data_IF_917299496767
#
_entry.id   IF_917299496767
#
_cell.length_a   1.000
_cell.length_b   1.000
_cell.length_c   1.000
_cell.angle_alpha   90.00
_cell.angle_beta   90.00
_cell.angle_gamma   90.00
#
_symmetry.space_group_name_H-M   'P 1'
#
loop_
_entity.id
_entity.type
_entity.pdbx_description
1 polymer ?
#
# COMPACT_ATOMS: atom_id res chain seq x y z
N UNK A 1 -29.53 -20.02 25.80
CA UNK A 1 -29.00 -19.34 24.28
C UNK A 1 -27.49 -19.77 24.60
N UNK A 2 -27.05 -20.67 23.72
CA UNK A 2 -25.35 -21.13 23.45
C UNK A 2 -25.03 -19.92 22.82
N UNK A 3 -23.86 -18.95 23.56
CA UNK A 3 -23.45 -17.80 23.12
C UNK A 3 -22.46 -18.34 21.86
N UNK A 4 -22.99 -18.25 20.74
CA UNK A 4 -22.20 -18.91 19.60
C UNK A 4 -20.62 -17.84 19.37
N UNK A 5 -21.02 -16.46 19.89
CA UNK A 5 -19.50 -15.71 19.73
C UNK A 5 -18.40 -16.30 19.93
N UNK A 6 -18.15 -17.23 20.25
CA UNK A 6 -16.92 -18.01 20.44
C UNK A 6 -16.28 -18.62 18.94
N UNK A 7 -17.53 -18.84 18.21
CA UNK A 7 -17.43 -19.28 16.96
C UNK A 7 -16.88 -17.90 15.88
N UNK A 8 -17.26 -17.09 16.38
CA UNK A 8 -17.40 -15.86 15.35
C UNK A 8 -15.87 -15.40 15.89
N UNK A 9 -15.58 -15.27 17.03
CA UNK A 9 -14.15 -14.63 17.42
C UNK A 9 -13.13 -15.38 16.63
N UNK A 10 -13.08 -17.09 17.03
CA UNK A 10 -12.11 -17.93 16.81
C UNK A 10 -12.16 -17.84 14.72
N UNK A 11 -13.15 -17.47 14.17
CA UNK A 11 -12.93 -17.31 12.28
C UNK A 11 -12.44 -16.10 12.38
N UNK A 12 -12.49 -15.19 13.45
CA UNK A 12 -11.63 -13.54 12.38
C UNK A 12 -10.88 -13.75 13.37
N UNK A 13 -10.29 -14.59 14.32
CA UNK A 13 -8.65 -14.92 14.50
C UNK A 13 -8.22 -15.40 13.67
N UNK A 14 -8.54 -16.79 12.76
CA UNK A 14 -8.11 -17.36 11.93
C UNK A 14 -7.85 -16.54 10.75
N UNK A 15 -8.18 -15.41 10.38
CA UNK A 15 -8.53 -14.84 9.32
C UNK A 15 -7.44 -13.80 9.68
N UNK A 16 -7.23 -13.40 10.77
CA UNK A 16 -6.37 -12.17 11.00
C UNK A 16 -4.97 -13.22 10.73
N UNK A 17 -4.86 -14.39 10.99
CA UNK A 17 -3.46 -15.05 11.38
C UNK A 17 -3.15 -15.29 9.94
N UNK A 18 -3.83 -15.43 9.13
CA UNK A 18 -3.66 -15.50 7.28
C UNK A 18 -3.43 -14.39 6.74
N UNK A 19 -3.82 -13.42 7.63
CA UNK A 19 -3.50 -12.19 6.53
C UNK A 19 -1.97 -12.11 7.22
N UNK A 20 -1.74 -12.06 8.54
CA UNK A 20 -0.57 -11.46 9.36
C UNK A 20 0.82 -12.89 8.34
N UNK A 21 0.32 -13.74 8.21
CA UNK A 21 1.32 -14.96 7.55
C UNK A 21 1.19 -15.09 6.33
N UNK A 22 0.28 -14.24 5.68
CA UNK A 22 0.39 -13.74 4.12
C UNK A 22 1.68 -12.65 3.93
N UNK A 23 2.37 -12.29 4.24
CA UNK A 23 3.14 -11.47 4.14
C UNK A 23 4.21 -12.13 4.07
N UNK A 24 4.24 -12.80 2.83
CA UNK A 24 5.51 -12.95 1.76
C UNK A 24 6.44 -11.52 2.00
N UNK A 25 7.72 -11.72 1.86
CA UNK A 25 8.65 -10.46 1.75
C UNK A 25 8.34 -9.83 1.30
N UNK A 26 8.55 -8.69 1.39
CA UNK A 26 8.36 -6.98 0.61
C UNK A 26 9.56 -7.10 -0.68
N UNK A 27 9.81 -8.03 -1.30
CA UNK A 27 10.21 -8.06 -3.02
C UNK A 27 8.69 -8.42 -3.70
N UNK A 28 8.59 -7.39 -4.48
CA UNK A 28 7.46 -6.85 -5.18
C UNK A 28 6.21 -7.90 -5.52
N UNK A 29 4.96 -7.79 -5.46
CA UNK A 29 4.46 -8.78 -5.95
C UNK A 29 3.80 -9.34 -7.80
N UNK A 30 4.33 -8.01 -8.22
CA UNK A 30 4.59 -8.15 -9.63
C UNK A 30 5.57 -9.04 -10.05
N UNK A 31 6.12 -10.31 -10.30
CA UNK A 31 6.62 -10.90 -11.00
C UNK A 31 6.99 -10.41 -12.23
N UNK A 32 6.31 -9.81 -13.13
CA UNK A 32 6.55 -9.20 -14.72
C UNK A 32 7.52 -7.69 -14.43
N UNK A 33 7.19 -6.93 -13.54
CA UNK A 33 8.58 -6.32 -13.42
C UNK A 33 10.02 -6.91 -13.37
N UNK A 34 9.38 -7.38 -11.84
CA UNK A 34 10.58 -8.14 -11.58
C UNK A 34 11.43 -8.34 -12.81
N UNK A 35 11.38 -9.88 -13.01
CA UNK A 35 11.39 -9.82 -14.31
C UNK A 35 12.17 -9.20 -15.63
N UNK A 36 11.62 -8.03 -16.20
CA UNK A 36 11.63 -7.19 -16.89
C UNK A 36 13.17 -6.14 -16.57
N UNK A 37 13.08 -5.86 -15.81
CA UNK A 37 14.05 -5.14 -14.88
C UNK A 37 15.36 -6.20 -14.38
N UNK A 38 15.23 -7.29 -13.81
CA UNK A 38 16.34 -8.31 -13.77
C UNK A 38 17.49 -8.29 -15.22
N UNK A 39 16.50 -8.34 -15.82
CA UNK A 39 16.93 -9.21 -17.63
C UNK A 39 17.29 -8.18 -18.08
N UNK A 40 16.88 -6.17 -17.83
CA UNK A 40 17.48 -5.33 -18.04
C UNK A 40 19.04 -5.02 -17.76
N UNK A 41 18.92 -5.42 -16.34
CA UNK A 41 19.75 -5.66 -14.87
C UNK A 41 21.49 -6.25 -16.42
N UNK A 42 20.80 -7.94 -16.38
CA UNK A 42 21.88 -8.45 -17.08
C UNK A 42 22.41 -8.23 -17.85
N UNK A 43 21.93 -7.86 -18.83
CA UNK A 43 22.23 -7.50 -20.79
C UNK A 43 22.55 -6.07 -20.10
N UNK A 44 23.52 -5.30 -19.28
CA UNK A 44 24.13 -4.49 -19.27
C UNK A 44 23.33 -3.08 -19.14
N UNK A 45 21.68 -3.03 -18.63
CA UNK A 45 20.91 -1.85 -18.83
C UNK A 45 20.85 -1.42 -17.29
N UNK A 46 20.63 0.05 -17.27
CA UNK A 46 20.51 0.66 -15.69
C UNK A 46 19.04 0.40 -15.50
N UNK A 47 18.21 -0.09 -16.01
CA UNK A 47 16.73 0.50 -15.90
C UNK A 47 16.03 -0.38 -14.18
N UNK A 48 16.88 -1.18 -13.54
CA UNK A 48 16.62 -1.14 -12.25
C UNK A 48 17.52 -0.49 -11.05
N UNK A 49 18.42 0.67 -11.39
CA UNK A 49 19.54 1.47 -10.82
C UNK A 49 18.13 2.20 -10.10
N UNK A 50 16.87 2.12 -8.94
CA UNK A 50 16.32 3.00 -8.50
C UNK A 50 14.90 2.54 -8.35
N UNK A 51 14.56 1.17 -8.90
CA UNK A 51 12.97 0.59 -8.87
C UNK A 51 12.73 1.05 -7.28
N UNK A 52 13.65 0.37 -6.29
CA UNK A 52 12.78 0.23 -5.00
C UNK A 52 12.47 1.76 -4.81
N UNK A 53 13.04 2.67 -5.09
CA UNK A 53 12.71 3.72 -4.97
C UNK A 53 11.54 4.56 -5.48
N UNK A 54 11.23 3.72 -6.64
CA UNK A 54 10.39 4.17 -7.84
C UNK A 54 8.92 3.87 -7.10
N UNK A 55 9.02 2.33 -6.01
CA UNK A 55 7.71 1.61 -5.65
C UNK A 55 7.44 2.23 -4.29
N UNK A 56 8.02 3.03 -3.54
CA UNK A 56 7.48 3.97 -2.71
C UNK A 56 6.95 5.24 -3.05
N UNK A 57 7.97 6.14 -4.13
CA UNK A 57 7.21 7.19 -4.19
C UNK A 57 5.82 6.83 -5.26
N UNK A 58 5.61 5.71 -6.17
CA UNK A 58 4.48 5.47 -7.03
C UNK A 58 3.38 5.43 -5.40
N UNK A 59 3.57 4.17 -4.78
CA UNK A 59 2.71 4.07 -3.66
C UNK A 59 2.05 5.26 -2.77
N UNK A 60 3.34 6.11 -2.48
CA UNK A 60 3.03 7.34 -1.52
C UNK A 60 2.30 8.39 -2.28
N UNK A 61 2.32 8.76 -3.34
CA UNK A 61 1.83 9.82 -4.09
C UNK A 61 0.39 10.27 -4.29
N UNK A 62 -0.30 9.01 -4.84
CA UNK A 62 -2.04 9.22 -4.47
C UNK A 62 -1.95 9.53 -3.18
N UNK A 63 -1.58 9.24 -1.99
CA UNK A 63 -2.50 9.62 -0.79
C UNK A 63 -1.53 11.21 0.16
N UNK A 64 -0.25 11.19 -0.60
CA UNK A 64 -0.02 12.52 -0.78
C UNK A 64 -1.13 13.85 -1.77
N UNK A 65 -1.16 13.47 -2.86
CA UNK A 65 -2.17 14.36 -3.59
C UNK A 65 -3.56 14.70 -2.69
N UNK A 66 -4.11 13.36 -2.55
CA UNK A 66 -5.75 13.40 -1.48
C UNK A 66 -5.34 14.14 -0.22
N UNK A 67 -4.66 13.83 0.38
CA UNK A 67 -4.12 14.71 1.63
C UNK A 67 -3.79 16.27 1.34
N UNK A 68 -3.16 16.32 0.59
CA UNK A 68 -3.49 17.81 0.24
C UNK A 68 -4.51 18.60 -0.30
N UNK A 69 -5.53 18.05 -1.10
CA UNK A 69 -6.69 18.69 -1.48
C UNK A 69 -7.68 18.72 -0.52
N UNK A 70 -7.41 17.39 0.13
CA UNK A 70 -8.57 17.34 1.16
C UNK A 70 -7.95 18.78 2.32
N UNK A 71 -6.81 18.94 2.62
CA UNK A 71 -6.23 19.77 3.92
C UNK A 71 -6.33 21.50 3.21
N UNK A 72 -6.28 21.42 1.67
CA UNK A 72 -6.70 23.15 1.13
C UNK A 72 -8.13 23.17 0.74
N UNK A 73 -9.02 22.06 0.67
CA UNK A 73 -10.81 21.95 0.78
C UNK A 73 -11.22 22.42 2.15
N UNK A 74 -10.38 22.05 3.19
CA UNK A 74 -10.78 22.05 4.33
C UNK A 74 -10.48 23.67 4.70
N UNK A 75 -9.16 24.16 4.98
CA UNK A 75 -8.67 25.31 5.13
C UNK A 75 -9.76 26.14 4.07
N UNK A 76 -9.92 26.18 3.10
CA UNK A 76 -10.70 27.21 2.30
C UNK A 76 -12.61 27.13 2.67
N UNK A 77 -12.71 26.02 3.05
CA UNK A 77 -14.08 25.77 4.12
C UNK A 77 -14.37 26.72 5.51
N UNK A 78 -13.07 26.39 6.00
CA UNK A 78 -12.98 27.26 7.43
C UNK A 78 -12.84 28.90 7.19
N UNK A 79 -12.52 29.64 5.84
CA UNK A 79 -12.29 30.96 5.86
C UNK A 79 -13.21 31.53 5.55
N UNK A 80 -14.45 30.78 4.76
CA UNK A 80 -15.54 30.83 4.16
C UNK A 80 -16.68 30.99 5.24
N UNK A 81 -16.48 30.04 6.45
CA UNK A 81 -17.22 29.71 7.42
C UNK A 81 -17.05 31.04 8.75
N UNK A 82 -15.64 31.70 8.29
CA UNK A 82 -15.30 32.79 9.40
C UNK A 82 -15.32 33.90 9.15
N UNK A 83 -15.96 34.24 7.86
CA UNK A 83 -16.30 35.44 7.00
C UNK A 83 -17.93 35.79 6.93
#
# INVERSE_FOLDING_TARGET
MKNNWYKYLSVVLVVVAILVLSTTLLEAQCPMCKIAVQSNMQNGGTAGKGLNKGIFIILGMPYLIVGTIAYIWWRNKRKLNEA
#
